data_IF_104938968771
#
_entry.id   IF_104938968771
#
_cell.length_a   1.000
_cell.length_b   1.000
_cell.length_c   1.000
_cell.angle_alpha   90.00
_cell.angle_beta   90.00
_cell.angle_gamma   90.00
#
_symmetry.space_group_name_H-M   'P 1'
#
loop_
_entity.id
_entity.type
_entity.pdbx_description
1 polymer ?
#
# COMPACT_ATOMS: atom_id res chain seq x y z
N UNK A 1 -4.20 -18.95 -5.62
CA UNK A 1 -4.90 -18.08 -4.30
C UNK A 1 -3.50 -16.71 -4.45
N UNK A 2 -3.95 -15.91 -4.38
CA UNK A 2 -2.95 -14.79 -4.38
C UNK A 2 -2.78 -13.98 -2.88
N UNK A 3 -1.04 -13.79 -2.80
CA UNK A 3 -0.16 -13.33 -1.80
C UNK A 3 -0.32 -11.94 -1.95
N UNK A 4 -0.67 -11.21 -2.90
CA UNK A 4 -0.64 -10.01 -3.43
C UNK A 4 -1.99 -9.27 -4.02
N UNK A 5 -1.87 -8.48 -3.97
CA UNK A 5 -2.52 -7.11 -4.40
C UNK A 5 -2.49 -6.93 -5.90
N UNK A 6 -3.93 -6.87 -6.26
CA UNK A 6 -3.83 -7.10 -7.97
C UNK A 6 -2.87 -5.57 -8.58
N UNK A 7 -2.69 -6.16 -9.84
CA UNK A 7 -2.01 -4.82 -10.33
C UNK A 7 -0.53 -4.59 -9.69
N UNK A 8 -0.58 -5.31 -8.21
CA UNK A 8 1.20 -4.42 -7.49
C UNK A 8 2.04 -5.46 -7.91
N UNK A 9 3.25 -5.15 -8.62
CA UNK A 9 4.39 -6.04 -8.57
C UNK A 9 4.58 -6.55 -7.79
N UNK A 10 5.12 -7.58 -7.58
CA UNK A 10 5.63 -8.48 -6.26
C UNK A 10 6.71 -9.77 -6.81
N UNK A 11 8.04 -9.41 -6.37
CA UNK A 11 9.14 -10.81 -6.40
C UNK A 11 8.24 -11.77 -5.41
N UNK A 12 8.64 -12.75 -6.73
CA UNK A 12 8.49 -14.51 -6.18
C UNK A 12 8.97 -14.49 -4.60
N UNK A 13 10.05 -14.31 -4.35
CA UNK A 13 10.66 -14.50 -2.89
C UNK A 13 9.77 -13.64 -1.70
N UNK A 14 9.24 -12.46 -2.10
CA UNK A 14 8.10 -11.80 -1.34
C UNK A 14 6.72 -12.39 -1.18
N UNK A 15 6.25 -13.37 -2.26
CA UNK A 15 4.63 -13.47 -2.26
C UNK A 15 5.38 -15.17 -1.48
N UNK A 16 6.69 -16.07 -1.78
CA UNK A 16 6.48 -17.19 -0.78
C UNK A 16 6.94 -17.16 0.15
N UNK A 17 7.30 -16.09 0.90
CA UNK A 17 7.65 -15.75 2.21
C UNK A 17 6.29 -15.71 3.02
N UNK A 18 5.25 -14.67 2.40
CA UNK A 18 4.07 -14.56 2.85
C UNK A 18 3.10 -15.79 2.77
N UNK A 19 3.02 -16.55 1.48
CA UNK A 19 2.53 -17.94 1.67
C UNK A 19 2.78 -18.83 2.64
N UNK A 20 4.33 -18.90 3.45
CA UNK A 20 5.12 -19.70 4.00
C UNK A 20 4.40 -18.68 5.73
N UNK A 21 4.13 -17.92 5.65
CA UNK A 21 3.87 -17.14 7.00
C UNK A 21 2.25 -17.70 6.95
N UNK A 22 1.74 -17.78 5.76
CA UNK A 22 0.17 -18.01 6.17
C UNK A 22 0.04 -19.83 6.53
N UNK A 23 0.93 -20.54 5.83
CA UNK A 23 0.68 -21.92 6.16
C UNK A 23 1.46 -21.96 8.24
N UNK A 24 1.98 -21.26 8.40
CA UNK A 24 2.57 -21.57 10.11
C UNK A 24 1.67 -21.24 10.58
N UNK A 25 0.60 -19.52 10.30
CA UNK A 25 -0.60 -18.97 10.92
C UNK A 25 -1.80 -20.33 11.28
N UNK A 26 -1.76 -21.08 9.78
CA UNK A 26 -2.77 -22.08 9.86
C UNK A 26 -2.15 -23.46 10.94
N UNK A 27 -1.04 -23.72 10.75
CA UNK A 27 -0.44 -25.00 11.67
C UNK A 27 -0.47 -24.51 13.51
N UNK A 28 -0.74 -23.69 13.30
CA UNK A 28 -0.82 -22.50 14.72
C UNK A 28 -2.55 -22.59 15.40
N UNK A 29 -3.05 -22.93 14.76
CA UNK A 29 -4.52 -22.82 14.61
C UNK A 29 -5.72 -21.26 14.41
N UNK A 30 -4.44 -20.82 13.17
CA UNK A 30 -5.53 -19.46 12.83
C UNK A 30 -6.37 -19.85 11.38
N UNK A 31 -7.42 -19.48 11.14
CA UNK A 31 -8.19 -19.20 10.02
C UNK A 31 -7.33 -18.17 8.83
N UNK A 32 -6.84 -18.71 7.76
CA UNK A 32 -6.38 -17.70 7.25
C UNK A 32 -7.15 -17.92 5.70
N UNK A 33 -7.98 -16.70 5.33
CA UNK A 33 -8.23 -16.45 3.96
C UNK A 33 -7.46 -15.90 3.15
N UNK A 34 -6.98 -16.28 1.90
CA UNK A 34 -5.98 -15.45 0.83
C UNK A 34 -6.94 -14.42 0.11
N UNK A 35 -6.64 -13.36 -0.18
CA UNK A 35 -7.66 -12.44 -1.43
C UNK A 35 -6.92 -10.93 -0.55
N UNK A 36 -7.54 -10.29 -1.41
CA UNK A 36 -7.83 -8.45 -1.07
C UNK A 36 -9.35 -8.47 -1.44
N UNK A 37 -9.33 -7.36 -0.42
CA UNK A 37 -10.56 -6.71 -0.96
C UNK A 37 -10.68 -5.41 -2.57
N UNK A 38 -11.95 -6.08 -3.35
CA UNK A 38 -12.15 -5.08 -4.22
C UNK A 38 -12.06 -3.27 -4.01
N UNK A 39 -10.66 -2.91 -4.36
CA UNK A 39 -10.70 -1.83 -4.33
C UNK A 39 -10.27 -0.96 -5.83
N UNK A 40 -10.86 0.25 -6.21
CA UNK A 40 -10.40 1.13 -6.86
C UNK A 40 -9.14 1.44 -6.45
N UNK A 41 -8.40 1.19 -6.89
CA UNK A 41 -6.87 1.16 -7.00
C UNK A 41 -6.03 2.64 -7.44
N UNK A 42 -7.19 3.01 -8.71
CA UNK A 42 -6.79 4.08 -9.69
C UNK A 42 -7.06 5.20 -8.53
N UNK A 43 -8.26 5.14 -8.39
CA UNK A 43 -9.31 6.25 -7.86
C UNK A 43 -8.41 6.48 -6.35
N UNK A 44 -8.16 5.76 -6.01
CA UNK A 44 -7.95 5.39 -4.57
C UNK A 44 -6.66 6.15 -4.60
N UNK A 45 -5.78 5.79 -5.69
CA UNK A 45 -4.01 6.31 -5.56
C UNK A 45 -4.42 7.86 -5.79
N UNK A 46 -5.08 8.75 -6.92
CA UNK A 46 -5.59 9.57 -7.26
C UNK A 46 -6.18 10.38 -5.92
N UNK A 47 -6.77 10.15 -5.42
CA UNK A 47 -7.26 10.92 -3.95
C UNK A 47 -6.38 10.66 -3.00
N UNK A 48 -5.47 9.82 -2.69
CA UNK A 48 -4.32 9.91 -2.19
C UNK A 48 -2.98 10.90 -2.00
N UNK A 49 -2.90 11.05 -3.68
CA UNK A 49 -1.97 12.21 -3.91
C UNK A 49 -3.12 13.52 -3.92
N UNK A 50 -4.06 13.66 -4.63
CA UNK A 50 -5.09 14.57 -3.85
C UNK A 50 -4.96 15.42 -2.63
N UNK A 51 -4.94 14.46 -1.11
CA UNK A 51 -4.93 14.52 0.14
C UNK A 51 -3.27 15.16 0.47
N UNK A 52 -2.60 14.80 -0.66
CA UNK A 52 -1.38 15.00 -0.34
C UNK A 52 -0.78 15.91 -0.60
N UNK A 53 -1.52 16.60 -2.16
CA UNK A 53 -0.99 17.83 -2.42
C UNK A 53 -1.27 18.91 -1.46
N UNK A 54 -2.50 18.99 -0.79
CA UNK A 54 -2.81 19.80 0.67
C UNK A 54 -1.59 19.92 1.64
N UNK A 55 -0.83 18.92 1.59
CA UNK A 55 0.25 19.49 2.87
C UNK A 55 1.49 19.43 2.21
N UNK A 56 1.12 19.50 0.71
CA UNK A 56 2.86 20.15 0.12
C UNK A 56 2.08 21.69 -0.25
N UNK A 57 1.43 21.94 -0.25
CA UNK A 57 1.27 23.58 -1.23
C UNK A 57 0.66 24.46 -0.09
N UNK A 58 0.69 24.47 0.98
CA UNK A 58 0.54 25.33 1.96
C UNK A 58 1.90 26.46 1.83
N UNK A 59 1.65 27.52 0.97
CA UNK A 59 2.74 28.31 0.80
C UNK A 59 2.25 29.35 1.94
N UNK A 60 3.37 29.87 2.60
CA UNK A 60 3.00 30.84 3.44
C UNK A 60 1.80 31.76 2.98
N UNK A 61 1.29 32.47 3.66
CA UNK A 61 -0.04 33.45 3.20
C UNK A 61 -0.25 33.82 4.91
N UNK A 62 -0.63 35.37 4.40
CA UNK A 62 -1.17 35.94 5.50
C UNK A 62 -2.45 36.33 5.63
N UNK A 63 -3.24 35.47 4.72
CA UNK A 63 -4.55 35.45 4.50
C UNK A 63 -5.14 34.38 4.27
N UNK A 64 -5.68 33.75 5.37
CA UNK A 64 -6.22 32.24 5.07
C UNK A 64 -7.37 32.10 3.72
N UNK A 65 -8.03 33.28 3.68
CA UNK A 65 -9.07 33.38 2.40
C UNK A 65 -8.45 33.45 1.22
N UNK A 66 -7.47 34.31 0.90
CA UNK A 66 -6.91 34.50 -0.47
C UNK A 66 -6.33 33.29 -0.43
N UNK A 67 -6.51 32.80 -2.13
CA UNK A 67 -5.48 31.88 -2.28
C UNK A 67 -4.36 32.44 -3.28
N UNK A 68 -3.02 32.02 -3.26
CA UNK A 68 -1.95 33.34 -3.93
C UNK A 68 -1.82 32.47 -5.25
N UNK A 69 -1.28 33.47 -5.87
CA UNK A 69 -1.44 33.32 -7.50
C UNK A 69 -0.74 32.36 -7.62
N UNK A 70 -0.96 30.93 -8.58
CA UNK A 70 -0.03 30.05 -8.79
C UNK A 70 -0.95 28.73 -7.67
N UNK A 71 -1.73 28.93 -6.74
CA UNK A 71 -2.40 27.62 -5.54
C UNK A 71 -2.68 26.86 -6.47
N UNK A 72 -1.99 25.60 -5.78
CA UNK A 72 -2.55 23.98 -7.14
C UNK A 72 -3.20 23.44 -6.16
N UNK A 73 -3.79 24.35 -4.50
CA UNK A 73 -4.15 22.97 -3.52
C UNK A 73 -5.29 22.78 -4.11
N UNK A 74 -6.15 21.30 -4.24
CA UNK A 74 -7.44 20.62 -4.54
C UNK A 74 -8.35 21.88 -4.07
N UNK A 75 -9.61 22.25 -4.53
CA UNK A 75 -10.52 22.78 -4.20
C UNK A 75 -11.77 21.72 -2.97
N UNK A 76 -12.24 22.09 -2.58
CA UNK A 76 -13.47 21.97 -1.55
C UNK A 76 -14.37 20.58 -2.37
N UNK A 77 -14.68 20.98 -3.31
CA UNK A 77 -15.45 19.98 -4.30
C UNK A 77 -14.85 18.92 -4.03
N UNK A 78 -13.50 19.17 -5.00
CA UNK A 78 -12.48 17.93 -5.20
C UNK A 78 -12.01 17.21 -3.92
N UNK A 79 -11.81 17.94 -2.82
CA UNK A 79 -11.67 16.91 -1.47
C UNK A 79 -13.01 16.07 -1.44
N UNK A 80 -13.86 16.64 -1.12
CA UNK A 80 -15.22 15.76 -0.78
C UNK A 80 -15.25 14.65 -1.72
N UNK A 81 -14.87 15.05 -3.09
CA UNK A 81 -14.93 13.62 -4.03
C UNK A 81 -13.80 12.70 -3.28
N UNK A 82 -12.87 13.22 -3.00
CA UNK A 82 -11.69 11.71 -2.71
C UNK A 82 -12.59 11.85 -1.18
N UNK A 83 -12.57 12.65 -0.05
CA UNK A 83 -13.15 11.54 1.03
C UNK A 83 -14.38 10.70 0.82
N UNK A 84 -15.31 10.95 -0.34
CA UNK A 84 -16.63 10.00 -0.74
C UNK A 84 -15.14 8.63 -0.88
N UNK A 85 -14.61 8.75 -1.87
CA UNK A 85 -13.66 7.89 -2.07
C UNK A 85 -12.56 6.59 -1.11
N UNK A 86 -12.26 7.35 0.02
CA UNK A 86 -11.56 7.25 0.80
C UNK A 86 -12.66 6.29 2.04
N UNK A 87 -13.68 6.94 2.07
CA UNK A 87 -15.16 6.36 3.06
C UNK A 87 -14.94 4.93 2.28
N UNK A 88 -15.76 4.59 0.80
CA UNK A 88 -16.44 3.85 0.15
C UNK A 88 -15.19 2.55 0.27
N UNK A 89 -13.70 2.90 0.11
CA UNK A 89 -12.45 2.24 0.56
C UNK A 89 -12.72 1.23 1.84
N UNK A 90 -12.73 2.17 2.46
CA UNK A 90 -12.93 1.65 3.89
C UNK A 90 -13.99 0.95 4.29
N UNK A 91 -14.89 1.39 3.97
CA UNK A 91 -16.08 0.27 4.03
C UNK A 91 -15.63 -0.88 3.83
N UNK A 92 -15.26 -0.75 2.05
CA UNK A 92 -14.98 -2.46 1.66
C UNK A 92 -13.88 -2.95 2.29
N UNK A 93 -12.96 -2.35 2.97
CA UNK A 93 -11.67 -3.12 3.96
C UNK A 93 -12.38 -3.87 5.22
N UNK A 94 -13.62 -2.88 5.83
CA UNK A 94 -14.02 -2.89 7.26
C UNK A 94 -15.12 -4.43 6.62
N UNK A 95 -16.09 -4.54 5.04
CA UNK A 95 -16.76 -5.28 4.90
C UNK A 95 -15.77 -7.08 4.44
N UNK A 96 -14.71 -6.46 4.39
CA UNK A 96 -13.68 -8.01 3.92
C UNK A 96 -13.47 -8.34 5.29
N UNK A 97 -13.15 -7.30 6.18
CA UNK A 97 -12.27 -7.69 7.63
C UNK A 97 -13.44 -8.25 8.96
N UNK A 98 -14.94 -8.56 8.07
CA UNK A 98 -15.98 -8.42 9.25
C UNK A 98 -16.05 -10.45 9.01
N UNK A 99 -15.97 -10.58 10.06
CA UNK A 99 -16.16 -12.36 10.14
C UNK A 99 -17.71 -12.52 9.78
N UNK A 100 -17.63 -13.83 9.30
CA UNK A 100 -18.85 -14.38 9.15
C UNK A 100 -19.91 -14.63 10.52
N UNK A 101 -21.15 -14.05 9.90
CA UNK A 101 -21.44 -14.10 11.02
C UNK A 101 -22.06 -15.71 12.01
N UNK A 102 -21.58 -15.58 13.51
CA UNK A 102 -21.63 -16.99 13.85
C UNK A 102 -20.28 -17.11 14.50
N UNK A 103 -19.21 -16.88 14.01
CA UNK A 103 -18.13 -16.82 15.20
C UNK A 103 -18.24 -15.97 16.41
N UNK A 104 -17.49 -16.82 17.08
CA UNK A 104 -16.96 -15.99 18.35
C UNK A 104 -15.63 -15.17 17.94
N UNK A 105 -16.35 -14.06 18.39
CA UNK A 105 -15.44 -12.67 17.69
C UNK A 105 -13.81 -13.09 18.24
N UNK A 106 -13.32 -13.24 16.97
CA UNK A 106 -11.78 -13.47 16.77
C UNK A 106 -11.41 -12.03 16.25
N UNK A 107 -10.53 -11.12 16.26
CA UNK A 107 -10.00 -10.10 16.07
C UNK A 107 -9.47 -10.89 14.36
N UNK A 108 -10.02 -10.02 13.16
CA UNK A 108 -9.67 -9.99 12.05
C UNK A 108 -8.39 -9.19 11.90
N UNK A 109 -7.15 -9.72 10.51
CA UNK A 109 -6.12 -8.54 10.34
C UNK A 109 -6.02 -8.98 9.15
N UNK A 110 -5.73 -7.95 7.97
CA UNK A 110 -5.56 -7.73 6.79
C UNK A 110 -3.27 -7.94 6.55
N UNK A 111 -3.06 -9.09 6.31
CA UNK A 111 -1.88 -9.18 6.33
C UNK A 111 -0.98 -8.84 4.83
N UNK A 112 -0.15 -7.91 4.28
CA UNK A 112 0.22 -7.51 3.48
C UNK A 112 1.86 -7.25 3.52
N UNK A 113 2.30 -7.35 1.98
CA UNK A 113 3.63 -7.03 1.86
C UNK A 113 3.92 -5.90 2.49
N UNK A 114 4.51 -5.27 2.88
CA UNK A 114 5.20 -3.81 2.95
C UNK A 114 5.47 -3.32 1.77
N UNK A 115 6.45 -3.96 0.89
CA UNK A 115 6.68 -3.32 -0.17
C UNK A 115 7.30 -4.64 -1.36
N UNK A 116 6.46 -4.75 -2.62
CA UNK A 116 7.08 -5.49 -3.72
C UNK A 116 8.35 -5.93 -3.78
N UNK A 117 9.13 -5.29 -3.72
CA UNK A 117 10.69 -5.71 -3.95
C UNK A 117 11.24 -5.41 -2.54
N UNK A 118 12.28 -6.30 -3.01
CA UNK A 118 13.92 -6.67 -2.22
C UNK A 118 14.09 -5.33 -1.78
N UNK A 119 14.73 -5.39 -1.10
CA UNK A 119 16.14 -3.53 -0.89
C UNK A 119 17.26 -4.20 -2.64
N UNK A 120 16.92 -2.41 -2.91
CA UNK A 120 18.09 -1.94 -3.65
C UNK A 120 18.29 -0.96 -3.85
N UNK A 121 19.60 -0.98 -4.58
CA UNK A 121 20.61 0.28 -4.67
C UNK A 121 19.48 1.18 -4.93
N UNK A 122 19.53 2.58 -4.30
CA UNK A 122 18.88 3.68 -5.00
C UNK A 122 18.91 4.38 -5.93
N UNK A 123 18.18 4.68 -6.77
CA UNK A 123 18.10 5.03 -7.87
C UNK A 123 17.90 6.34 -7.96
N UNK A 124 18.72 6.87 -7.95
CA UNK A 124 18.30 8.93 -8.13
C UNK A 124 17.52 9.41 -9.48
N UNK A 125 17.56 9.02 -10.63
CA UNK A 125 16.69 8.80 -11.70
C UNK A 125 15.22 8.61 -11.68
N UNK A 126 14.70 7.60 -10.51
CA UNK A 126 13.82 7.26 -10.10
C UNK A 126 13.31 6.60 -11.54
N UNK A 127 13.95 6.18 -12.37
CA UNK A 127 13.58 4.57 -13.67
C UNK A 127 13.21 3.52 -13.48
N UNK A 128 12.39 2.93 -13.93
CA UNK A 128 12.06 1.71 -14.04
C UNK A 128 12.89 0.56 -13.29
N UNK A 129 11.68 -0.08 -12.43
CA UNK A 129 12.58 -1.36 -11.53
C UNK A 129 11.85 -2.18 -11.70
N UNK A 130 13.16 -3.60 -12.01
CA UNK A 130 12.93 -4.70 -12.03
C UNK A 130 11.99 -5.89 -11.31
N UNK A 131 10.78 -6.34 -11.37
CA UNK A 131 10.56 -7.04 -10.47
C UNK A 131 10.67 -8.18 -11.68
N UNK A 132 10.85 -9.63 -10.67
CA UNK A 132 11.33 -10.81 -11.86
C UNK A 132 11.37 -10.72 -12.77
N UNK A 133 12.17 -9.72 -13.10
CA UNK A 133 12.92 -9.72 -14.60
C UNK A 133 11.82 -8.83 -15.42
N UNK A 134 10.82 -8.43 -15.03
CA UNK A 134 9.69 -7.17 -15.93
C UNK A 134 10.06 -6.18 -15.21
N UNK A 135 9.51 -4.83 -16.09
CA UNK A 135 10.04 -3.73 -15.80
C UNK A 135 8.52 -2.64 -14.99
N UNK A 136 8.53 -2.34 -14.44
CA UNK A 136 7.88 -1.20 -13.46
C UNK A 136 8.09 0.03 -13.14
N UNK A 137 6.96 0.82 -13.29
CA UNK A 137 7.21 2.36 -12.75
C UNK A 137 7.79 2.64 -11.72
N UNK A 138 8.92 2.97 -11.16
CA UNK A 138 9.55 2.95 -9.64
C UNK A 138 8.97 2.88 -8.40
N UNK A 139 7.98 3.87 -8.48
CA UNK A 139 6.78 3.81 -7.09
C UNK A 139 5.98 2.51 -7.36
N UNK A 140 5.56 1.74 -8.10
CA UNK A 140 4.41 0.59 -8.13
C UNK A 140 4.67 0.02 -6.91
N UNK A 141 5.99 -0.75 -7.26
CA UNK A 141 6.38 -1.84 -6.56
C UNK A 141 6.64 -1.45 -4.91
N UNK A 142 6.93 -0.04 -4.73
CA UNK A 142 7.64 0.33 -3.62
C UNK A 142 6.19 0.65 -2.88
N UNK A 143 5.25 1.17 -3.15
CA UNK A 143 3.78 1.78 -2.55
C UNK A 143 2.82 1.65 -2.59
N UNK A 144 2.66 0.74 -3.66
CA UNK A 144 1.27 0.05 -4.18
C UNK A 144 0.33 -0.79 -2.68
N UNK A 145 1.36 -1.24 -1.74
CA UNK A 145 0.65 -2.13 -0.77
C UNK A 145 0.45 -1.30 0.24
N UNK A 146 1.48 -0.14 1.01
CA UNK A 146 1.13 0.95 2.05
C UNK A 146 0.19 1.95 1.67
N UNK A 147 0.14 2.48 0.16
CA UNK A 147 -0.92 3.34 0.23
C UNK A 147 -2.64 3.25 0.43
N UNK A 148 -2.53 1.41 0.38
CA UNK A 148 -4.05 1.14 0.82
C UNK A 148 -4.48 2.11 2.08
N UNK A 149 -3.90 1.37 3.58
CA UNK A 149 -4.02 1.42 4.77
C UNK A 149 -4.06 3.14 5.14
N UNK A 150 -2.56 4.09 4.56
CA UNK A 150 -2.68 5.48 4.72
C UNK A 150 -3.88 5.93 3.30
N UNK A 151 -4.63 5.59 2.65
CA UNK A 151 -5.58 6.34 2.14
C UNK A 151 -6.64 5.94 2.55
N UNK A 152 -6.80 4.91 3.37
CA UNK A 152 -8.44 4.44 4.16
C UNK A 152 -8.05 5.15 5.51
N UNK A 153 -7.17 5.45 5.80
CA UNK A 153 -7.19 5.51 7.68
C UNK A 153 -6.94 4.65 8.09
N UNK A 154 -6.67 3.25 8.20
CA UNK A 154 -7.03 1.75 9.06
C UNK A 154 -5.13 2.14 9.55
N UNK A 155 -4.87 1.83 10.78
CA UNK A 155 -3.71 1.19 11.57
C UNK A 155 -2.98 0.39 11.12
N UNK A 156 -1.93 0.48 11.00
CA UNK A 156 -0.84 -0.47 9.86
C UNK A 156 0.18 -0.79 11.03
N UNK A 157 0.57 -2.06 10.79
CA UNK A 157 2.20 -2.08 11.79
C UNK A 157 2.83 -3.05 10.14
N UNK A 158 4.26 -2.60 10.48
CA UNK A 158 5.21 -3.33 9.67
C UNK A 158 6.53 -4.43 10.43
N UNK A 159 6.17 -5.37 10.07
CA UNK A 159 6.79 -6.41 10.95
C UNK A 159 8.10 -7.04 9.95
N UNK A 160 8.82 -7.68 10.43
CA UNK A 160 9.94 -8.55 10.29
C UNK A 160 8.98 -9.87 10.04
N UNK A 161 8.98 -10.64 8.67
CA UNK A 161 8.64 -11.82 8.59
C UNK A 161 9.59 -12.92 8.23
N UNK A 162 10.71 -12.43 7.92
CA UNK A 162 11.62 -12.91 6.97
C UNK A 162 12.71 -12.44 6.48
N UNK A 163 14.15 -12.74 6.02
CA UNK A 163 14.95 -12.40 5.22
C UNK A 163 15.16 -13.13 3.62
N UNK A 164 14.72 -12.00 2.56
CA UNK A 164 14.96 -12.25 1.58
C UNK A 164 16.19 -12.35 1.20
N UNK A 165 16.88 -13.18 0.61
CA UNK A 165 18.57 -13.38 0.21
C UNK A 165 19.13 -13.73 1.23
N UNK A 166 20.05 -14.54 1.55
CA UNK A 166 20.54 -14.90 3.01
C UNK A 166 21.98 -13.87 2.83
N UNK A 167 21.69 -13.09 3.79
CA UNK A 167 22.59 -11.85 4.56
C UNK A 167 24.05 -11.47 3.96
N UNK A 168 24.08 -11.59 2.85
CA UNK A 168 25.07 -11.30 1.75
C UNK A 168 24.58 -9.57 1.40
N UNK A 169 25.33 -8.69 1.46
CA UNK A 169 25.36 -7.14 1.19
C UNK A 169 24.77 -7.32 -0.27
N UNK A 170 24.12 -6.14 -0.29
CA UNK A 170 23.88 -6.00 -1.71
C UNK A 170 24.52 -6.06 -2.69
N UNK A 171 24.63 -6.77 -3.84
CA UNK A 171 26.09 -6.97 -5.06
C UNK A 171 26.52 -5.34 -5.17
N UNK A 172 27.35 -5.19 -4.57
CA UNK A 172 28.34 -3.75 -5.55
C UNK A 172 27.99 -3.80 -7.11
N UNK A 173 27.13 -3.34 -8.13
CA UNK A 173 27.35 -3.41 -9.09
C UNK A 173 27.50 -2.04 -9.51
N UNK A 174 28.27 -1.50 -10.70
CA UNK A 174 28.79 -0.07 -11.06
C UNK A 174 27.91 0.01 -12.19
N UNK A 175 27.03 1.36 -11.92
CA UNK A 175 26.33 1.88 -12.93
C UNK A 175 27.18 3.49 -12.90
#
# INVERSE_FOLDING_TARGET
>A
MSTSLHGVPTERAISDALAELGRDLQSAGFEVVYGAPSLDDRALFRTQKLVAELFTTIVDTDNPLSRPAGDTSPSASRLHCAELVQQRAREQIEAFLTPPRGGRRRHCVWILPAVGTVAFPHNPRHGPTLVDGEAFPYWQPLLGYSYQAAATGHPAVAMPIGMAGGGGPPPLFPW
#
